data_IF_334382277563
#
_entry.id   IF_334382277563
#
_cell.length_a   1.000
_cell.length_b   1.000
_cell.length_c   1.000
_cell.angle_alpha   90.00
_cell.angle_beta   90.00
_cell.angle_gamma   90.00
#
_symmetry.space_group_name_H-M   'P 1'
#
loop_
_entity.id
_entity.type
_entity.pdbx_description
1 polymer ?
#
# COMPACT_ATOMS: atom_id res chain seq x y z
N UNK A 1 14.60 37.65 -17.32
CA UNK A 1 14.88 36.21 -18.29
C UNK A 1 13.84 35.77 -18.51
N UNK A 2 12.73 35.52 -19.38
CA UNK A 2 12.09 34.41 -19.61
C UNK A 2 12.02 33.09 -19.34
N UNK A 3 11.10 32.42 -18.52
CA UNK A 3 11.41 30.78 -18.11
C UNK A 3 11.31 30.17 -19.25
N UNK A 4 12.30 29.28 -19.61
CA UNK A 4 12.82 28.41 -21.00
C UNK A 4 11.72 26.78 -20.54
N UNK A 5 10.53 26.84 -19.89
CA UNK A 5 9.53 26.13 -20.08
C UNK A 5 8.69 25.67 -21.12
N UNK A 6 9.13 25.56 -22.64
CA UNK A 6 8.43 24.77 -23.30
C UNK A 6 7.40 24.07 -22.88
N UNK A 7 6.24 24.23 -22.85
CA UNK A 7 5.22 22.54 -22.57
C UNK A 7 5.54 21.79 -24.07
N UNK A 8 6.02 20.38 -23.58
CA UNK A 8 6.05 19.56 -24.78
C UNK A 8 5.27 19.59 -25.68
N UNK A 9 4.88 19.41 -26.72
CA UNK A 9 3.39 19.96 -27.84
C UNK A 9 2.28 18.79 -27.40
N UNK A 10 1.09 19.14 -26.63
CA UNK A 10 0.29 18.49 -26.82
C UNK A 10 -1.08 18.63 -27.27
N UNK A 11 -0.44 18.13 -28.61
CA UNK A 11 -1.35 17.72 -29.70
C UNK A 11 -1.44 16.58 -30.15
N UNK A 12 -1.04 15.14 -29.58
CA UNK A 12 -1.12 13.75 -29.77
C UNK A 12 -2.32 13.46 -28.57
N UNK A 13 -3.42 13.16 -28.84
CA UNK A 13 -4.69 12.56 -27.52
C UNK A 13 -5.42 13.71 -27.67
N UNK A 14 -6.33 14.15 -28.60
CA UNK A 14 -7.87 14.03 -28.57
C UNK A 14 -8.12 12.70 -28.69
N UNK A 15 -9.15 12.02 -27.81
CA UNK A 15 -9.76 10.78 -28.38
C UNK A 15 -10.33 9.39 -27.34
N UNK A 16 -9.50 10.03 -25.93
CA UNK A 16 -10.04 9.04 -24.61
C UNK A 16 -10.49 9.84 -23.52
N UNK A 17 -11.45 10.56 -23.81
CA UNK A 17 -11.83 11.17 -22.35
C UNK A 17 -12.75 9.81 -22.21
N UNK A 18 -12.94 9.04 -20.90
CA UNK A 18 -13.35 8.44 -20.09
C UNK A 18 -14.11 9.44 -19.58
N UNK A 19 -15.73 9.17 -19.60
CA UNK A 19 -16.62 9.91 -19.07
C UNK A 19 -16.20 9.27 -17.48
N UNK A 20 -15.58 10.72 -16.80
CA UNK A 20 -15.53 10.42 -15.34
C UNK A 20 -16.69 10.87 -14.42
N UNK A 21 -17.00 10.22 -13.31
CA UNK A 21 -18.21 10.31 -12.59
C UNK A 21 -17.71 11.08 -11.67
N UNK A 22 -19.03 12.04 -11.16
CA UNK A 22 -19.11 13.15 -10.03
C UNK A 22 -18.98 12.00 -8.75
N UNK A 23 -19.35 10.67 -8.89
CA UNK A 23 -19.19 9.91 -8.13
C UNK A 23 -17.53 9.26 -7.70
N UNK A 24 -17.05 10.04 -6.58
CA UNK A 24 -15.29 9.62 -6.56
C UNK A 24 -15.02 8.07 -6.31
N UNK A 25 -16.11 7.17 -6.22
CA UNK A 25 -15.78 5.74 -5.78
C UNK A 25 -15.81 5.27 -6.94
N UNK A 26 -16.52 5.65 -8.12
CA UNK A 26 -16.73 5.32 -9.57
C UNK A 26 -15.03 5.38 -10.53
N UNK A 27 -14.50 6.13 -10.19
CA UNK A 27 -13.12 6.97 -10.54
C UNK A 27 -12.17 5.66 -9.49
N UNK A 28 -12.35 4.76 -8.91
CA UNK A 28 -11.35 4.28 -7.65
C UNK A 28 -10.65 2.96 -8.37
N UNK A 29 -11.58 2.44 -9.60
CA UNK A 29 -10.52 1.36 -10.55
C UNK A 29 -10.89 -0.02 -9.18
N UNK A 30 -9.74 -0.77 -8.86
CA UNK A 30 -9.69 -1.80 -8.62
C UNK A 30 -9.67 -1.56 -6.82
N UNK A 31 -9.66 -0.15 -6.49
CA UNK A 31 -9.62 0.20 -5.37
C UNK A 31 -11.03 0.43 -4.10
N UNK A 32 -11.84 0.63 -5.67
CA UNK A 32 -13.32 1.01 -5.15
C UNK A 32 -13.98 0.38 -4.04
N UNK A 33 -13.25 -1.10 -3.84
CA UNK A 33 -14.31 -1.69 -2.86
C UNK A 33 -14.10 -1.80 -1.33
N UNK A 34 -12.22 -1.08 -1.65
CA UNK A 34 -11.77 -0.96 -0.22
C UNK A 34 -12.21 0.50 0.07
N UNK A 35 -13.18 1.36 -0.06
CA UNK A 35 -13.62 2.79 0.16
C UNK A 35 -14.54 1.76 1.62
N UNK A 36 -13.87 3.04 2.71
CA UNK A 36 -14.14 2.89 3.65
C UNK A 36 -13.97 2.59 5.12
N UNK A 37 -14.25 1.61 6.14
CA UNK A 37 -13.35 0.99 7.88
C UNK A 37 -13.69 -0.03 7.58
N UNK A 38 -12.59 -0.66 8.15
CA UNK A 38 -12.79 -2.36 8.30
C UNK A 38 -11.90 -2.76 9.05
N UNK A 39 -12.33 -3.57 9.92
CA UNK A 39 -11.73 -4.34 11.14
C UNK A 39 -11.69 -6.23 10.72
N UNK A 40 -10.20 -6.59 11.68
CA UNK A 40 -9.80 -8.05 11.49
C UNK A 40 -9.48 -8.63 12.53
N UNK A 41 -9.35 -9.59 13.04
CA UNK A 41 -9.20 -9.85 14.43
C UNK A 41 -8.57 -11.22 14.31
N UNK A 42 -8.11 -11.90 12.72
CA UNK A 42 -8.04 -13.47 12.57
C UNK A 42 -6.20 -13.00 11.91
N UNK A 43 -5.55 -11.49 12.24
CA UNK A 43 -4.26 -11.60 11.95
C UNK A 43 -3.29 -12.16 12.49
N UNK A 44 -2.22 -12.45 11.50
CA UNK A 44 -0.75 -13.81 11.61
C UNK A 44 0.65 -12.42 11.66
N UNK A 45 1.00 -12.20 12.26
CA UNK A 45 2.51 -11.86 12.20
C UNK A 45 3.54 -12.90 12.54
N UNK A 46 4.80 -12.96 11.95
CA UNK A 46 5.63 -13.60 11.75
C UNK A 46 6.97 -12.40 11.72
N UNK A 47 7.60 -12.29 12.93
CA UNK A 47 8.78 -11.31 12.88
C UNK A 47 9.79 -12.04 13.47
N UNK A 48 10.89 -11.06 13.16
CA UNK A 48 12.26 -11.81 14.12
C UNK A 48 12.20 -11.71 15.32
N UNK A 49 12.64 -12.81 16.26
CA UNK A 49 12.83 -12.87 17.76
C UNK A 49 14.01 -13.13 18.04
N UNK A 50 14.63 -13.31 19.51
CA UNK A 50 15.53 -13.49 19.76
C UNK A 50 16.14 -15.28 19.69
N UNK A 51 14.99 -15.99 19.28
CA UNK A 51 15.80 -17.33 19.13
C UNK A 51 14.89 -17.87 18.24
N UNK A 52 14.75 -17.06 17.14
CA UNK A 52 13.93 -17.89 16.11
C UNK A 52 12.75 -16.76 15.53
N UNK A 53 12.00 -17.09 14.72
CA UNK A 53 10.74 -16.23 14.44
C UNK A 53 9.92 -16.78 15.33
N UNK A 54 8.81 -15.66 15.49
CA UNK A 54 7.70 -15.32 16.66
C UNK A 54 6.88 -14.92 15.90
N UNK A 55 5.40 -16.70 16.01
CA UNK A 55 3.94 -15.70 15.47
C UNK A 55 3.46 -15.14 16.72
N UNK A 56 2.48 -13.89 16.32
CA UNK A 56 1.66 -13.14 16.99
C UNK A 56 0.68 -12.92 16.08
N UNK A 57 -0.22 -13.16 17.11
CA UNK A 57 -2.12 -12.84 16.72
C UNK A 57 -2.59 -11.51 16.97
N UNK A 58 -3.28 -10.89 15.88
CA UNK A 58 -3.32 -9.22 15.94
C UNK A 58 -4.36 -9.23 15.42
N UNK A 59 -5.64 -8.27 16.04
CA UNK A 59 -6.26 -6.96 15.56
C UNK A 59 -5.81 -6.07 15.13
N UNK A 60 -6.37 -5.36 13.73
CA UNK A 60 -6.71 -4.76 13.03
C UNK A 60 -7.80 -3.79 12.97
N UNK A 61 -7.19 -2.56 12.66
CA UNK A 61 -8.47 -1.49 11.67
C UNK A 61 -7.71 -0.70 10.87
N UNK A 62 -8.56 -0.67 9.75
CA UNK A 62 -7.93 0.25 8.93
C UNK A 62 -9.12 1.39 7.98
N UNK A 63 -8.61 2.53 7.83
CA UNK A 63 -9.27 3.61 6.68
C UNK A 63 -8.98 3.79 5.69
N UNK A 64 -9.85 3.72 4.44
CA UNK A 64 -9.45 4.37 3.28
C UNK A 64 -10.36 5.25 2.83
N UNK A 65 -10.37 6.18 2.73
CA UNK A 65 -11.05 7.70 2.66
C UNK A 65 -10.87 8.09 1.20
N UNK A 66 -11.37 7.75 0.45
CA UNK A 66 -11.69 8.17 -0.79
C UNK A 66 -11.51 9.52 -1.17
N UNK A 67 -10.48 10.11 -2.31
CA UNK A 67 -9.83 10.86 -2.50
C UNK A 67 -9.13 11.02 -3.99
N UNK A 68 -9.30 12.14 -4.86
CA UNK A 68 -8.84 12.74 -5.99
C UNK A 68 -9.95 13.24 -6.49
N UNK A 69 -10.03 14.19 -8.17
CA UNK A 69 -8.23 13.47 -8.58
C UNK A 69 -7.31 14.26 -8.16
N UNK A 70 -6.44 14.13 -8.21
CA UNK A 70 -4.99 14.36 -8.24
C UNK A 70 -4.27 14.35 -10.06
N UNK A 71 -4.04 15.88 -10.00
CA UNK A 71 -3.79 15.88 -11.72
C UNK A 71 -2.37 16.60 -11.73
N UNK A 72 -1.69 16.00 -12.37
CA UNK A 72 0.03 16.32 -12.94
C UNK A 72 -0.41 16.39 -14.53
N UNK A 73 -0.27 17.31 -15.05
CA UNK A 73 -0.31 17.40 -16.43
C UNK A 73 -1.32 16.69 -17.15
N UNK A 74 -0.90 15.76 -17.70
CA UNK A 74 -2.12 14.15 -18.37
C UNK A 74 -2.20 13.14 -17.41
N UNK A 75 -1.88 13.12 -16.63
CA UNK A 75 -1.70 12.25 -15.57
C UNK A 75 -2.81 12.40 -14.29
N UNK A 76 -4.11 11.92 -13.93
CA UNK A 76 -4.90 11.85 -13.14
C UNK A 76 -5.31 10.80 -12.36
N UNK A 77 -5.26 11.02 -10.75
CA UNK A 77 -5.05 9.80 -9.98
C UNK A 77 -6.19 9.95 -9.18
N UNK A 78 -6.93 8.80 -8.66
CA UNK A 78 -7.54 8.80 -7.91
C UNK A 78 -7.02 7.69 -6.96
N UNK A 79 -7.75 7.64 -5.53
CA UNK A 79 -7.28 6.55 -4.60
C UNK A 79 -7.58 7.19 -2.94
N UNK A 80 -7.26 6.61 -2.23
CA UNK A 80 -7.62 6.43 -0.93
C UNK A 80 -6.58 7.16 0.10
N UNK A 81 -6.54 7.79 1.14
CA UNK A 81 -6.09 8.10 2.05
C UNK A 81 -6.07 7.44 2.95
N UNK A 82 -5.23 6.68 3.79
CA UNK A 82 -5.03 5.01 4.39
C UNK A 82 -4.46 5.67 5.91
N UNK A 83 -5.13 4.68 6.64
CA UNK A 83 -4.12 4.58 7.89
C UNK A 83 -4.77 2.88 8.48
N UNK A 84 -3.51 2.66 9.26
CA UNK A 84 -3.95 1.13 10.13
C UNK A 84 -3.28 1.29 11.42
N UNK A 85 -3.63 1.13 11.90
CA UNK A 85 -3.39 0.48 13.30
C UNK A 85 -3.85 -0.99 14.04
N UNK A 86 -2.61 -1.46 14.28
CA UNK A 86 -2.82 -2.72 14.71
C UNK A 86 -2.58 -3.14 16.18
N UNK A 87 -3.03 -3.89 16.95
CA UNK A 87 -3.18 -4.42 18.12
C UNK A 87 -2.87 -5.82 18.95
N UNK A 88 -1.96 -6.72 19.19
CA UNK A 88 -1.72 -7.91 19.48
C UNK A 88 -3.44 -8.10 20.48
N UNK A 89 -3.97 -9.18 20.22
CA UNK A 89 -5.42 -9.63 19.91
C UNK A 89 -6.01 -9.44 21.31
N UNK A 90 -5.16 -9.29 22.18
CA UNK A 90 -6.08 -9.68 23.69
C UNK A 90 -5.40 -8.21 24.73
N UNK A 91 -4.67 -6.99 23.54
CA UNK A 91 -4.02 -5.84 24.57
C UNK A 91 -4.47 -4.40 23.79
N UNK A 92 -4.28 -3.45 24.47
CA UNK A 92 -5.14 -2.11 24.14
C UNK A 92 -4.07 -1.28 23.71
N UNK A 93 -2.84 -1.38 23.51
CA UNK A 93 -1.47 -0.70 23.63
C UNK A 93 -1.45 -1.11 21.68
N UNK A 94 -1.41 -0.49 20.52
CA UNK A 94 -0.77 -1.21 19.29
C UNK A 94 0.31 -0.93 19.45
N UNK A 95 0.98 -2.15 18.62
CA UNK A 95 2.33 -2.36 18.28
C UNK A 95 2.70 -1.96 16.74
N UNK A 96 2.05 -1.79 15.88
CA UNK A 96 1.87 -1.32 14.29
C UNK A 96 1.04 -0.24 14.29
N UNK A 97 1.41 0.97 13.37
CA UNK A 97 0.79 2.39 12.37
C UNK A 97 1.53 2.45 11.36
N UNK A 98 0.83 2.65 10.29
CA UNK A 98 1.20 2.97 8.95
C UNK A 98 0.03 4.04 8.80
N UNK A 99 0.83 5.11 7.99
CA UNK A 99 0.03 6.26 7.40
C UNK A 99 0.46 6.70 5.74
N UNK A 100 -0.75 6.80 4.83
CA UNK A 100 0.06 7.06 3.25
C UNK A 100 -1.21 6.96 2.40
N UNK A 101 -1.00 6.55 0.99
CA UNK A 101 -2.03 6.13 0.20
C UNK A 101 -2.16 5.15 -0.69
N UNK A 102 -3.30 4.85 -0.97
CA UNK A 102 -3.07 4.03 -2.20
C UNK A 102 -3.81 4.76 -3.30
N UNK A 103 -2.90 4.76 -4.74
CA UNK A 103 -3.60 5.52 -6.18
C UNK A 103 -3.61 4.43 -6.98
N UNK A 104 -4.95 5.13 -7.95
CA UNK A 104 -4.92 3.94 -9.35
C UNK A 104 -4.79 5.18 -10.07
N UNK A 105 -3.49 4.82 -11.41
CA UNK A 105 -3.78 5.62 -12.32
C UNK A 105 -4.32 4.45 -13.76
N UNK A 106 -5.40 4.86 -13.90
CA UNK A 106 -6.42 3.92 -14.96
C UNK A 106 -5.48 4.16 -16.60
N UNK A 107 -5.00 5.25 -16.44
CA UNK A 107 -4.39 5.30 -18.15
C UNK A 107 -3.06 4.20 -18.22
N UNK A 108 -2.30 4.60 -17.00
CA UNK A 108 -1.50 3.21 -17.19
C UNK A 108 -1.68 1.69 -16.32
N UNK A 109 -2.72 1.99 -15.98
CA UNK A 109 -3.37 0.50 -14.89
C UNK A 109 -2.55 0.10 -14.05
N UNK A 110 -1.64 1.37 -12.75
CA UNK A 110 -1.33 1.39 -12.19
C UNK A 110 -1.88 1.05 -10.50
N UNK A 111 -1.86 0.47 -9.90
CA UNK A 111 -1.89 0.74 -8.67
C UNK A 111 -0.69 0.69 -7.56
N UNK A 112 -0.80 2.00 -6.67
CA UNK A 112 0.58 2.36 -5.79
C UNK A 112 -0.02 2.31 -4.35
N UNK A 113 1.07 1.79 -3.12
CA UNK A 113 0.88 2.27 -2.25
C UNK A 113 2.09 2.96 -1.81
N UNK A 114 1.42 3.96 -1.22
CA UNK A 114 2.76 4.81 -0.71
C UNK A 114 2.62 5.17 0.95
N UNK A 115 3.53 4.30 1.52
CA UNK A 115 3.12 4.65 3.12
C UNK A 115 4.27 4.98 4.03
N UNK A 116 4.40 5.14 5.40
CA UNK A 116 5.40 5.36 6.45
C UNK A 116 4.36 4.77 7.94
N UNK A 117 5.74 4.01 8.07
CA UNK A 117 5.66 3.38 9.78
C UNK A 117 6.19 4.60 10.82
N UNK A 118 5.80 4.26 12.39
CA UNK A 118 6.49 5.44 13.49
C UNK A 118 7.73 4.77 13.51
N UNK A 119 8.18 3.94 12.85
CA UNK A 119 9.89 3.89 12.46
C UNK A 119 10.77 4.37 11.56
N UNK A 120 10.21 5.72 10.98
CA UNK A 120 10.99 6.72 9.86
C UNK A 120 11.53 5.34 8.72
N UNK A 121 10.43 5.01 8.85
CA UNK A 121 10.49 4.29 7.07
C UNK A 121 9.38 4.46 5.70
N UNK A 122 9.92 4.32 4.67
CA UNK A 122 8.82 4.82 3.97
C UNK A 122 8.85 3.89 2.95
N UNK A 123 7.97 3.14 2.16
CA UNK A 123 7.81 2.14 1.28
C UNK A 123 6.94 2.66 0.29
N UNK A 124 7.29 3.10 -1.31
CA UNK A 124 6.71 3.44 -2.60
C UNK A 124 6.35 1.83 -3.35
N UNK A 125 5.26 1.21 -3.17
CA UNK A 125 5.12 -0.27 -4.00
C UNK A 125 4.04 0.20 -4.90
N UNK A 126 4.19 -0.60 -6.06
CA UNK A 126 3.63 -0.34 -7.49
C UNK A 126 3.41 -1.58 -7.70
N UNK A 127 2.63 -2.11 -8.63
CA UNK A 127 1.33 -2.89 -9.18
C UNK A 127 0.62 -2.66 -10.42
N UNK A 128 0.16 -3.74 -10.95
CA UNK A 128 -0.22 -3.66 -12.66
C UNK A 128 -1.75 -4.30 -12.06
N UNK A 129 -3.15 -3.89 -12.24
CA UNK A 129 -4.20 -4.56 -12.18
C UNK A 129 -5.05 -3.52 -13.63
N UNK A 130 -6.01 -4.42 -13.91
CA UNK A 130 -7.23 -3.64 -14.30
C UNK A 130 -8.32 -2.84 -13.66
N UNK A 131 -9.24 -2.49 -14.23
CA UNK A 131 -10.17 -1.65 -13.34
C UNK A 131 -11.33 -2.02 -12.73
N UNK A 132 -11.39 -3.30 -12.96
CA UNK A 132 -12.40 -4.33 -12.72
C UNK A 132 -11.58 -5.40 -11.59
N UNK A 133 -10.46 -5.54 -11.60
CA UNK A 133 -9.10 -6.55 -10.99
C UNK A 133 -9.67 -6.51 -9.65
N UNK A 134 -10.17 -7.93 -9.08
CA UNK A 134 -10.33 -7.85 -7.57
C UNK A 134 -8.62 -8.55 -6.71
N UNK A 135 -8.05 -8.93 -7.29
CA UNK A 135 -6.88 -9.17 -6.68
C UNK A 135 -5.76 -8.92 -7.48
N UNK A 136 -4.69 -8.15 -6.57
CA UNK A 136 -3.88 -7.64 -7.58
C UNK A 136 -2.40 -7.67 -6.59
N UNK A 137 -1.04 -7.63 -6.99
CA UNK A 137 0.30 -7.62 -6.06
C UNK A 137 0.47 -6.31 -6.57
N UNK A 138 1.25 -5.42 -5.21
CA UNK A 138 2.03 -4.28 -5.54
C UNK A 138 4.04 -4.93 -4.81
N UNK A 139 4.85 -4.01 -5.45
CA UNK A 139 6.03 -4.55 -4.82
C UNK A 139 7.68 -3.47 -4.78
N UNK A 140 8.05 -3.05 -3.86
CA UNK A 140 9.00 -2.42 -4.16
C UNK A 140 10.54 -3.09 -3.65
N UNK A 141 11.33 -2.45 -4.01
CA UNK A 141 13.02 -2.67 -3.83
C UNK A 141 13.82 -1.87 -3.12
N UNK A 142 14.65 -2.01 -2.17
CA UNK A 142 15.44 -1.08 -1.55
C UNK A 142 16.52 -0.25 -3.16
N UNK A 143 16.81 0.68 -2.90
CA UNK A 143 17.58 1.06 -4.24
C UNK A 143 17.19 1.63 -5.27
N UNK A 144 15.57 1.41 -5.71
CA UNK A 144 14.79 1.84 -6.60
C UNK A 144 14.29 3.25 -6.40
N UNK A 145 14.37 3.82 -7.22
CA UNK A 145 13.93 5.32 -7.77
C UNK A 145 12.73 5.89 -7.79
N UNK A 146 11.68 4.21 -8.05
CA UNK A 146 10.27 4.57 -8.38
C UNK A 146 9.32 3.76 -7.35
N UNK A 147 9.80 2.30 -7.11
CA UNK A 147 9.31 1.89 -6.21
C UNK A 147 10.51 1.32 -5.16
N UNK A 148 10.98 2.24 -4.42
CA UNK A 148 11.56 1.99 -3.31
C UNK A 148 10.95 2.32 -1.99
N UNK A 149 12.17 1.65 -1.32
CA UNK A 149 12.39 1.73 0.91
C UNK A 149 13.46 2.58 0.81
N UNK A 150 12.52 3.21 2.15
CA UNK A 150 13.61 4.27 2.67
C UNK A 150 13.49 3.95 4.14
N UNK A 151 14.73 3.71 4.85
CA UNK A 151 14.86 3.81 6.14
C UNK A 151 15.81 4.20 6.95
N UNK A 152 15.24 4.61 8.74
CA UNK A 152 16.20 5.12 9.05
C UNK A 152 17.49 4.66 9.37
N UNK A 153 18.81 4.90 10.04
CA UNK A 153 20.04 4.51 9.97
C UNK A 153 20.17 3.36 10.65
N UNK A 154 19.76 3.18 11.51
CA UNK A 154 19.44 1.90 12.77
C UNK A 154 19.12 0.79 11.73
N UNK A 155 17.78 0.94 10.90
CA UNK A 155 17.34 0.07 10.57
C UNK A 155 17.97 -0.68 9.05
N UNK A 156 18.38 0.73 8.45
CA UNK A 156 19.37 0.16 7.46
C UNK A 156 20.37 -0.50 7.58
N UNK A 157 21.06 -0.47 8.66
CA UNK A 157 22.40 -1.23 9.31
C UNK A 157 22.02 -2.47 9.83
N UNK A 158 21.02 -2.62 10.77
CA UNK A 158 20.15 -3.72 11.60
C UNK A 158 19.39 -4.59 11.02
N UNK A 159 18.41 -3.85 10.35
CA UNK A 159 17.32 -4.88 10.12
C UNK A 159 16.90 -4.13 8.22
N UNK A 160 17.74 -4.42 7.64
CA UNK A 160 17.45 -3.86 6.44
C UNK A 160 16.28 -4.08 5.49
N UNK A 161 15.22 -3.85 5.06
CA UNK A 161 14.27 -4.03 4.40
C UNK A 161 14.72 -4.43 2.78
N UNK A 162 14.66 -4.92 2.41
CA UNK A 162 15.47 -5.10 0.92
C UNK A 162 14.10 -5.03 -0.32
N UNK A 163 13.16 -5.56 0.39
CA UNK A 163 12.06 -6.40 -0.28
C UNK A 163 10.88 -6.32 0.15
N UNK A 164 9.85 -5.47 -0.49
CA UNK A 164 8.44 -5.57 0.50
C UNK A 164 7.04 -6.30 -0.69
N UNK A 165 6.26 -6.92 -0.81
CA UNK A 165 5.49 -7.50 -1.52
C UNK A 165 4.30 -7.44 -0.79
N UNK A 166 3.05 -7.10 -1.53
CA UNK A 166 2.12 -7.15 -0.40
C UNK A 166 0.73 -7.73 -2.17
N UNK A 167 -0.09 -8.83 -1.56
CA UNK A 167 -1.11 -9.64 -2.45
C UNK A 167 -2.52 -8.63 -1.81
N UNK A 168 -3.31 -8.38 -2.80
CA UNK A 168 -4.56 -8.08 -1.85
C UNK A 168 -5.76 -8.52 -3.03
N UNK A 169 -6.85 -9.46 -1.72
CA UNK A 169 -8.15 -10.20 -2.29
C UNK A 169 -8.89 -9.96 -1.58
N UNK A 170 -9.95 -9.29 -2.72
CA UNK A 170 -11.18 -8.40 -2.95
C UNK A 170 -12.20 -9.59 -2.89
N UNK A 171 -12.96 -9.95 -1.79
CA UNK A 171 -14.20 -11.39 -1.81
C UNK A 171 -15.51 -11.03 -2.18
N UNK A 172 -16.02 -11.97 -2.71
CA UNK A 172 -17.69 -11.54 -3.21
C UNK A 172 -18.59 -11.64 -1.88
N UNK A 173 -18.25 -11.89 -0.68
CA UNK A 173 -18.51 -11.64 0.77
C UNK A 173 -18.51 -10.63 1.01
N UNK A 174 -17.78 -9.76 0.34
CA UNK A 174 -17.81 -8.01 0.84
C UNK A 174 -16.71 -7.80 1.97
N UNK A 175 -15.73 -8.84 1.90
CA UNK A 175 -14.84 -8.52 2.89
C UNK A 175 -13.32 -8.77 1.78
N UNK A 176 -12.11 -8.01 2.40
CA UNK A 176 -11.07 -8.33 2.26
C UNK A 176 -9.87 -9.60 2.81
N UNK A 177 -9.08 -9.21 2.14
CA UNK A 177 -7.79 -10.15 2.91
C UNK A 177 -6.09 -9.85 2.01
N UNK A 178 -5.26 -9.23 2.91
CA UNK A 178 -3.86 -9.45 2.34
C UNK A 178 -2.93 -10.49 2.86
N UNK A 179 -1.86 -10.48 2.14
CA UNK A 179 -0.74 -11.27 2.58
C UNK A 179 0.73 -10.03 2.10
N UNK A 180 1.44 -10.07 3.22
CA UNK A 180 2.72 -9.04 3.08
C UNK A 180 3.92 -9.65 3.88
N UNK A 181 4.79 -9.55 2.74
CA UNK A 181 6.16 -9.83 2.82
C UNK A 181 7.16 -9.06 3.13
N UNK A 182 7.31 -8.56 3.90
CA UNK A 182 8.70 -7.56 4.13
C UNK A 182 9.79 -8.26 4.40
N UNK A 183 10.84 -8.32 3.15
CA UNK A 183 12.19 -8.86 3.49
C UNK A 183 12.97 -8.07 3.81
N UNK A 184 13.73 -9.10 5.14
CA UNK A 184 14.95 -7.80 6.06
C UNK A 184 15.78 -8.74 5.62
N UNK A 185 17.21 -7.95 5.51
CA UNK A 185 18.51 -8.32 5.84
C UNK A 185 18.76 -7.94 7.03
N UNK A 186 18.46 -8.92 8.34
CA UNK A 186 19.13 -9.05 9.64
C UNK A 186 20.33 -8.72 10.11
N UNK A 187 21.30 -8.32 10.30
CA UNK A 187 22.77 -8.43 10.53
C UNK A 187 23.42 -9.50 11.77
N UNK A 188 24.03 -10.28 11.03
CA UNK A 188 24.65 -11.53 11.39
C UNK A 188 23.89 -12.60 10.85
N UNK A 189 22.83 -12.50 9.78
CA UNK A 189 22.48 -13.52 9.54
C UNK A 189 22.62 -13.58 7.71
N UNK A 190 22.90 -14.65 7.24
CA UNK A 190 23.16 -15.06 6.09
C UNK A 190 21.82 -14.70 5.35
N UNK A 191 21.00 -15.63 5.70
CA UNK A 191 19.21 -16.05 4.67
C UNK A 191 18.64 -14.49 5.16
N UNK A 192 18.10 -14.64 4.34
CA UNK A 192 16.73 -12.98 4.74
C UNK A 192 15.55 -13.57 5.64
N UNK A 193 15.00 -12.76 6.36
CA UNK A 193 14.13 -12.64 6.96
C UNK A 193 12.87 -12.67 6.71
N UNK A 194 12.02 -13.01 6.40
CA UNK A 194 10.67 -13.22 5.98
C UNK A 194 9.51 -12.24 7.08
N UNK A 195 9.65 -11.38 7.09
CA UNK A 195 7.97 -10.85 8.33
C UNK A 195 7.32 -10.60 7.39
N UNK A 196 6.28 -11.76 7.91
CA UNK A 196 4.88 -11.95 6.79
C UNK A 196 3.64 -11.63 7.73
N UNK A 197 2.86 -10.51 7.05
CA UNK A 197 1.29 -10.42 8.07
C UNK A 197 -0.01 -10.79 7.00
N UNK A 198 -0.37 -11.30 7.63
CA UNK A 198 -1.91 -11.58 6.72
C UNK A 198 -3.03 -11.31 7.79
N UNK A 199 -4.31 -11.00 7.24
CA UNK A 199 -5.34 -10.92 7.67
C UNK A 199 -6.62 -10.76 7.14
N UNK A 200 -7.49 -11.11 7.29
CA UNK A 200 -9.02 -11.00 6.79
C UNK A 200 -10.16 -10.29 7.50
N UNK A 201 -10.31 -9.02 6.48
CA UNK A 201 -11.04 -8.10 7.10
C UNK A 201 -12.52 -7.73 6.49
N UNK A 202 -13.61 -7.37 7.77
CA UNK A 202 -14.98 -7.00 7.34
C UNK A 202 -15.09 -5.46 6.80
N UNK A 203 -16.02 -5.00 6.33
CA UNK A 203 -16.23 -3.40 6.00
C UNK A 203 -17.16 -2.85 7.62
N UNK A 204 -16.63 -2.27 8.88
CA UNK A 204 -17.53 -1.72 9.88
C UNK A 204 -18.55 -0.69 9.44
N UNK A 205 -17.71 0.42 8.56
CA UNK A 205 -18.64 1.81 8.08
C UNK A 205 -17.85 1.90 6.69
N UNK A 206 -18.27 2.96 6.00
CA UNK A 206 -18.33 3.70 4.56
C UNK A 206 -17.57 4.73 5.03
#
# INVERSE_FOLDING_TARGET
MPSRYSRPDCNLIEDLTMSESDNIIENLGPLAALAGIWEGDQGIDVAPGKDGPVESLYRERIVFEPMGPVKNGIQELYGLRYSTTAWPLNEDDPFHEELGYWMWDAYANQVMRCFMVPRVVTVNAIGTAAANDKAFSLSANAGSEIAGILSNPFLDKAFKTVRYELDVNIHDDGSFSYFEDTQLQVHGFEALFHHTDKNRLQKVSD
#
